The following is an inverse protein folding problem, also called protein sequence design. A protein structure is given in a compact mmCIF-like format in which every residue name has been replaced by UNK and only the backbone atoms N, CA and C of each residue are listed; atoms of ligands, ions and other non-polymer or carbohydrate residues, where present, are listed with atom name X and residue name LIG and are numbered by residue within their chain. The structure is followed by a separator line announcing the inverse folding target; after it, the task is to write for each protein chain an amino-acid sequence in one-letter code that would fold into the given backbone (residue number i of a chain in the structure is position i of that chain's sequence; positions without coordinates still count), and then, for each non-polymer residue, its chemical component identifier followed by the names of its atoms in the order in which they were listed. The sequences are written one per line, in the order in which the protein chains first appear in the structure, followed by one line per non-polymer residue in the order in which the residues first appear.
data_IF_266125115144
#
_entry.id   IF_266125115144
#
_cell.length_a   1.000
_cell.length_b   1.000
_cell.length_c   1.000
_cell.angle_alpha   90.00
_cell.angle_beta   90.00
_cell.angle_gamma   90.00
#
_symmetry.space_group_name_H-M   'P 1'
#
loop_
_entity.id
_entity.type
_entity.pdbx_description
1 polymer ?
#
# COMPACT_ATOMS: atom_id res chain seq x y z
N UNK A 1 30.14 -1.35 2.53
CA UNK A 1 30.05 -1.84 1.19
C UNK A 1 28.49 -1.68 0.73
N UNK A 2 27.96 -0.74 -0.41
CA UNK A 2 27.21 -0.13 -0.46
C UNK A 2 26.39 -1.42 -1.31
N UNK A 3 25.04 -1.07 -1.27
CA UNK A 3 23.57 -2.22 -1.56
C UNK A 3 24.19 -2.25 -2.99
N UNK A 4 24.97 -1.70 -3.91
CA UNK A 4 24.74 -2.10 -5.24
C UNK A 4 26.62 -3.19 -5.43
N UNK A 5 27.01 -3.63 -4.61
CA UNK A 5 27.68 -4.62 -4.68
C UNK A 5 26.71 -6.27 -4.50
N UNK A 6 25.62 -5.57 -3.52
CA UNK A 6 24.75 -7.07 -3.47
C UNK A 6 24.10 -7.40 -4.99
N UNK A 7 23.54 -6.35 -5.73
CA UNK A 7 22.54 -6.49 -6.91
C UNK A 7 23.35 -7.34 -7.90
N UNK A 8 24.52 -7.01 -8.10
CA UNK A 8 25.68 -7.73 -8.63
C UNK A 8 26.08 -9.20 -8.80
N UNK A 9 25.28 -9.76 -7.51
CA UNK A 9 25.43 -10.55 -7.17
C UNK A 9 24.26 -12.23 -6.86
N UNK A 10 23.05 -11.45 -7.26
CA UNK A 10 21.81 -11.77 -7.31
C UNK A 10 21.85 -12.31 -8.81
N UNK A 11 20.96 -13.51 -9.10
CA UNK A 11 20.76 -13.97 -10.47
C UNK A 11 19.52 -13.81 -10.98
N UNK A 12 18.27 -13.25 -10.18
CA UNK A 12 17.11 -12.85 -10.18
C UNK A 12 17.37 -11.16 -9.71
N UNK A 13 16.17 -10.50 -9.94
CA UNK A 13 15.23 -9.56 -9.03
C UNK A 13 15.07 -10.19 -7.97
N UNK A 14 15.68 -9.08 -6.55
CA UNK A 14 14.73 -9.24 -5.10
C UNK A 14 14.63 -8.17 -4.93
N UNK A 15 12.79 -8.30 -4.97
CA UNK A 15 12.43 -6.29 -4.47
C UNK A 15 12.20 -6.12 -3.12
N UNK A 16 12.23 -7.19 -2.00
CA UNK A 16 12.07 -6.92 -0.53
C UNK A 16 13.47 -8.06 0.09
N UNK A 17 13.57 -7.29 1.31
CA UNK A 17 15.07 -8.44 1.93
C UNK A 17 14.23 -7.89 3.40
N UNK A 18 13.36 -8.96 4.02
CA UNK A 18 12.61 -9.39 5.04
C UNK A 18 14.12 -9.18 6.92
N UNK A 19 13.84 -8.44 7.66
CA UNK A 19 13.91 -8.83 8.71
C UNK A 19 13.31 -9.08 10.27
N UNK A 20 12.88 -10.07 10.14
CA UNK A 20 12.03 -10.63 11.12
C UNK A 20 12.14 -11.95 11.39
N UNK A 21 10.68 -12.46 12.11
CA UNK A 21 10.42 -13.94 12.50
C UNK A 21 9.44 -14.51 11.55
N UNK A 22 9.04 -14.00 10.15
CA UNK A 22 7.60 -13.72 9.12
C UNK A 22 8.00 -15.55 8.93
N UNK A 23 6.74 -16.26 9.35
CA UNK A 23 6.84 -17.69 8.82
C UNK A 23 7.22 -18.31 7.45
N UNK A 24 7.12 -17.26 6.47
CA UNK A 24 7.39 -17.64 4.85
C UNK A 24 8.44 -17.12 4.61
N UNK A 25 9.15 -16.49 5.52
CA UNK A 25 10.89 -16.16 5.27
C UNK A 25 11.63 -15.39 6.70
N UNK A 26 11.63 -16.29 7.41
CA UNK A 26 12.32 -15.98 8.97
C UNK A 26 13.56 -15.71 8.28
N UNK A 27 14.36 -14.34 9.40
CA UNK A 27 15.80 -13.48 9.19
C UNK A 27 16.96 -14.79 9.63
N UNK A 28 17.48 -15.10 9.04
CA UNK A 28 18.60 -16.02 9.28
C UNK A 28 19.88 -15.32 10.43
N UNK A 29 20.11 -15.87 11.13
CA UNK A 29 21.55 -15.33 11.99
C UNK A 29 22.75 -15.07 10.93
N UNK A 30 23.27 -14.32 11.40
CA UNK A 30 24.30 -14.20 10.77
C UNK A 30 25.63 -15.00 11.34
N UNK A 31 25.89 -15.50 12.63
CA UNK A 31 26.53 -15.73 12.68
C UNK A 31 26.43 -17.26 13.08
N UNK A 32 25.01 -18.04 12.69
CA UNK A 32 24.42 -19.14 12.62
C UNK A 32 23.64 -19.43 11.49
N UNK A 33 23.92 -20.20 10.42
CA UNK A 33 22.92 -19.72 9.10
C UNK A 33 21.95 -21.05 8.97
N UNK A 34 22.01 -22.20 9.97
CA UNK A 34 21.45 -22.47 10.58
C UNK A 34 19.76 -22.30 11.34
N UNK A 35 20.24 -21.18 11.89
CA UNK A 35 19.21 -21.24 12.82
C UNK A 35 18.67 -19.69 12.61
N UNK A 36 17.09 -19.57 12.55
CA UNK A 36 16.81 -17.96 12.42
C UNK A 36 16.12 -17.31 13.68
N UNK A 37 15.73 -16.32 13.02
CA UNK A 37 15.85 -15.19 14.76
C UNK A 37 14.16 -15.90 15.15
N UNK A 38 13.52 -16.63 14.26
CA UNK A 38 12.43 -17.07 14.90
C UNK A 38 12.26 -18.18 15.82
N UNK A 39 13.08 -19.06 15.76
CA UNK A 39 14.00 -20.15 16.60
C UNK A 39 14.37 -19.63 17.75
N UNK A 40 14.96 -18.32 17.58
CA UNK A 40 16.02 -17.78 19.04
C UNK A 40 14.79 -17.17 19.73
N UNK A 41 13.90 -16.55 19.26
CA UNK A 41 12.71 -16.03 19.62
C UNK A 41 11.63 -17.10 20.68
N UNK A 42 11.57 -18.03 19.64
CA UNK A 42 10.48 -18.91 20.27
C UNK A 42 11.43 -19.65 21.47
N UNK A 43 12.67 -20.14 21.26
CA UNK A 43 13.60 -20.62 22.48
C UNK A 43 12.90 -19.95 23.88
N UNK A 44 13.23 -19.16 23.92
CA UNK A 44 13.44 -17.99 25.22
C UNK A 44 11.96 -16.46 24.76
N UNK A 45 10.95 -16.54 24.46
CA UNK A 45 10.12 -15.26 24.44
C UNK A 45 10.67 -14.22 25.14
N UNK A 46 10.34 -14.35 26.40
CA UNK A 46 10.65 -13.88 27.40
C UNK A 46 11.99 -12.95 27.50
N UNK A 47 13.38 -13.90 27.23
CA UNK A 47 14.33 -13.26 27.30
C UNK A 47 14.50 -12.23 26.07
N UNK A 48 14.27 -12.67 25.01
CA UNK A 48 14.61 -12.05 23.37
C UNK A 48 13.37 -11.02 23.54
N UNK A 49 12.60 -10.96 23.79
CA UNK A 49 11.23 -9.86 23.28
C UNK A 49 11.13 -9.02 25.01
N UNK A 50 11.50 -9.58 25.76
CA UNK A 50 11.10 -8.76 27.23
C UNK A 50 9.52 -9.06 27.76
N UNK A 51 9.26 -9.70 29.31
CA UNK A 51 8.37 -9.90 29.59
C UNK A 51 6.81 -9.09 29.04
N UNK A 52 7.03 -7.84 28.86
CA UNK A 52 5.80 -7.45 28.76
C UNK A 52 5.30 -7.61 27.10
N UNK A 53 6.09 -7.58 26.09
CA UNK A 53 6.21 -7.74 24.50
C UNK A 53 5.94 -9.55 24.70
N UNK A 54 6.36 -9.89 24.72
CA UNK A 54 5.84 -11.65 25.06
C UNK A 54 4.84 -12.09 25.73
N UNK A 55 4.39 -11.57 26.91
CA UNK A 55 2.69 -11.67 27.24
C UNK A 55 1.47 -11.10 26.26
N UNK A 56 1.84 -9.30 25.91
CA UNK A 56 1.29 -8.67 25.09
C UNK A 56 1.00 -9.51 23.34
N UNK A 57 1.83 -9.89 22.87
CA UNK A 57 2.11 -10.16 21.86
C UNK A 57 1.75 -12.04 21.64
N UNK A 58 1.72 -12.86 22.60
CA UNK A 58 1.77 -14.09 22.87
C UNK A 58 3.25 -14.83 21.88
N UNK A 59 3.74 -14.25 22.76
CA UNK A 59 5.28 -14.99 22.64
C UNK A 59 6.02 -14.95 20.86
N UNK A 60 5.13 -13.71 19.87
CA UNK A 60 5.92 -13.66 18.62
C UNK A 60 6.37 -12.17 18.53
N UNK A 61 7.40 -11.92 17.88
CA UNK A 61 7.57 -10.23 17.39
C UNK A 61 6.59 -9.73 16.47
N UNK A 62 6.10 -8.45 16.98
CA UNK A 62 5.30 -7.98 16.81
C UNK A 62 4.80 -6.98 15.77
N UNK A 63 6.06 -7.29 14.85
CA UNK A 63 6.80 -6.59 13.66
C UNK A 63 7.43 -7.21 12.56
N UNK A 64 7.22 -6.75 11.22
CA UNK A 64 8.37 -7.14 10.20
C UNK A 64 9.01 -5.67 9.57
N UNK A 65 10.08 -5.56 9.62
CA UNK A 65 11.52 -4.89 8.74
C UNK A 65 11.60 -5.48 7.56
N UNK A 66 11.45 -4.30 6.54
CA UNK A 66 11.83 -4.93 5.28
C UNK A 66 12.80 -3.51 4.74
N UNK A 67 13.78 -3.79 3.91
CA UNK A 67 14.01 -3.19 2.59
C UNK A 67 13.35 -3.76 1.20
N UNK A 68 12.74 -2.38 0.80
CA UNK A 68 11.36 -2.31 -0.24
C UNK A 68 12.30 -1.98 -0.87
N UNK A 69 12.54 -2.49 -2.52
CA UNK A 69 12.86 -1.79 -3.98
C UNK A 69 11.90 -1.87 -4.79
N UNK A 70 10.93 -0.99 -5.34
CA UNK A 70 10.15 -0.66 -6.50
C UNK A 70 10.46 -0.34 -7.31
N UNK A 71 10.50 -1.28 -8.40
CA UNK A 71 10.95 -0.89 -9.80
C UNK A 71 9.41 -0.72 -10.66
N UNK A 72 8.85 -1.37 -10.07
CA UNK A 72 7.12 -1.26 -11.33
C UNK A 72 6.21 -1.18 -9.81
N UNK A 73 5.19 -0.50 -10.29
CA UNK A 73 4.00 -0.06 -9.39
C UNK A 73 3.37 -1.06 -8.99
N UNK A 74 3.83 -1.62 -7.43
CA UNK A 74 2.43 -2.40 -6.85
C UNK A 74 1.18 -2.19 -6.90
N UNK A 75 0.64 -3.18 -6.77
CA UNK A 75 -0.99 -3.20 -6.74
C UNK A 75 -1.69 -2.52 -5.24
N UNK A 76 -2.64 -1.82 -5.97
CA UNK A 76 -3.43 -0.92 -5.19
C UNK A 76 -4.09 -2.04 -3.93
N UNK A 77 -4.45 -1.26 -2.62
CA UNK A 77 -4.29 -2.01 -1.51
C UNK A 77 -4.76 -1.50 0.09
N UNK A 78 -5.65 -1.92 0.33
CA UNK A 78 -6.00 -1.74 1.72
C UNK A 78 -5.85 -2.95 2.75
N UNK A 79 -5.48 -2.57 4.15
CA UNK A 79 -5.49 -3.64 4.76
C UNK A 79 -6.72 -3.61 6.41
N UNK A 80 -6.93 -4.45 6.66
CA UNK A 80 -8.20 -4.49 7.60
C UNK A 80 -7.42 -3.92 9.44
N UNK A 81 -8.62 -3.13 9.97
CA UNK A 81 -8.18 -2.87 11.36
C UNK A 81 -8.02 -4.04 11.74
N UNK A 82 -7.79 -4.35 13.25
CA UNK A 82 -7.88 -5.60 14.32
C UNK A 82 -8.65 -6.44 14.26
N UNK A 83 -10.04 -5.53 14.54
CA UNK A 83 -11.17 -5.89 14.78
C UNK A 83 -11.91 -6.76 13.15
N UNK A 84 -11.45 -5.96 12.14
CA UNK A 84 -12.19 -6.67 10.92
C UNK A 84 -11.11 -7.95 10.25
N UNK A 85 -9.82 -7.71 10.87
CA UNK A 85 -9.12 -9.14 10.75
C UNK A 85 -9.35 -10.20 11.55
N UNK A 86 -10.23 -10.01 12.63
CA UNK A 86 -10.26 -11.25 13.79
C UNK A 86 -11.68 -11.52 13.24
N UNK A 87 -12.58 -10.78 12.96
CA UNK A 87 -13.97 -11.12 12.15
C UNK A 87 -13.61 -11.74 10.94
N UNK A 88 -13.13 -11.78 9.95
CA UNK A 88 -12.77 -11.91 8.92
C UNK A 88 -11.98 -13.07 8.82
N UNK A 89 -10.91 -13.17 9.28
CA UNK A 89 -10.43 -14.50 9.20
C UNK A 89 -11.23 -15.62 10.42
N UNK A 90 -12.03 -15.47 11.02
CA UNK A 90 -12.66 -16.38 12.12
C UNK A 90 -14.24 -16.80 11.11
N UNK A 91 -14.64 -15.81 10.27
CA UNK A 91 -15.47 -16.29 9.62
C UNK A 91 -14.89 -16.93 8.24
N UNK A 92 -13.90 -16.97 7.42
CA UNK A 92 -13.14 -17.62 6.19
C UNK A 92 -12.81 -18.92 6.69
N UNK A 93 -12.47 -18.89 8.04
CA UNK A 93 -12.18 -20.43 8.93
C UNK A 93 -13.70 -20.98 9.25
N UNK A 94 -14.46 -20.00 9.60
CA UNK A 94 -15.80 -20.74 9.84
C UNK A 94 -16.64 -21.62 8.50
N UNK A 95 -16.18 -21.05 7.17
CA UNK A 95 -16.81 -21.52 6.22
C UNK A 95 -15.71 -22.54 5.69
N UNK A 96 -14.74 -22.84 6.33
CA UNK A 96 -13.84 -23.68 5.43
C UNK A 96 -13.04 -23.12 4.51
N UNK A 97 -12.57 -22.12 4.12
CA UNK A 97 -11.65 -21.82 3.07
C UNK A 97 -10.40 -21.78 3.52
N UNK A 98 -9.33 -22.71 2.79
CA UNK A 98 -8.22 -22.80 2.87
C UNK A 98 -7.16 -21.70 3.26
N UNK A 99 -6.30 -22.09 3.92
CA UNK A 99 -5.25 -20.26 4.40
C UNK A 99 -4.21 -20.43 2.91
N UNK A 100 -4.26 -21.30 2.31
CA UNK A 100 -4.01 -20.89 0.77
C UNK A 100 -4.56 -20.99 -0.36
N UNK A 101 -5.89 -20.58 0.00
CA UNK A 101 -6.91 -20.54 -1.09
C UNK A 101 -6.70 -19.01 -2.07
N UNK A 102 -6.22 -19.40 -3.24
CA UNK A 102 -5.83 -17.32 -3.75
C UNK A 102 -7.35 -16.20 -3.78
N UNK A 103 -8.44 -16.87 -3.15
CA UNK A 103 -9.70 -15.71 -2.61
C UNK A 103 -9.43 -15.76 -1.65
N UNK A 104 -8.73 -15.98 -0.52
CA UNK A 104 -9.04 -15.92 0.63
C UNK A 104 -8.18 -14.66 0.91
N UNK A 105 -9.03 -14.04 1.81
CA UNK A 105 -8.51 -12.39 2.08
C UNK A 105 -7.91 -12.10 3.23
N UNK A 106 -8.36 -13.14 4.40
CA UNK A 106 -7.74 -12.98 6.06
C UNK A 106 -6.68 -14.15 5.94
N UNK A 107 -5.41 -14.13 5.73
CA UNK A 107 -4.46 -15.18 6.47
C UNK A 107 -3.96 -15.50 7.64
N UNK A 108 -4.30 -14.29 8.16
CA UNK A 108 -3.89 -14.09 10.01
C UNK A 108 -4.87 -13.11 10.78
N UNK A 109 -4.89 -13.59 11.72
CA UNK A 109 -6.41 -12.69 12.86
C UNK A 109 -5.80 -11.07 12.84
N UNK A 110 -4.45 -10.75 12.33
CA UNK A 110 -3.88 -9.40 13.07
C UNK A 110 -4.47 -8.49 11.85
N UNK A 111 -4.42 -7.07 12.40
CA UNK A 111 -3.90 -5.64 11.51
C UNK A 111 -2.59 -5.54 10.94
N UNK A 112 -2.40 -4.77 9.50
CA UNK A 112 -1.28 -4.80 9.01
C UNK A 112 -1.09 -2.90 8.76
N UNK A 113 -0.81 -2.31 9.91
CA UNK A 113 -0.13 -0.88 9.66
C UNK A 113 0.85 -0.83 9.00
N UNK A 114 1.06 0.25 8.27
CA UNK A 114 2.57 0.15 7.75
C UNK A 114 3.09 1.32 7.48
N UNK A 115 4.14 1.37 8.03
CA UNK A 115 5.37 3.11 7.65
C UNK A 115 6.67 2.75 6.35
N UNK A 116 6.31 3.52 5.76
CA UNK A 116 7.66 3.55 4.81
C UNK A 116 8.31 4.87 4.97
N UNK A 117 9.77 4.47 5.11
CA UNK A 117 10.98 5.72 5.16
C UNK A 117 11.42 5.32 3.64
N UNK A 118 10.98 6.84 2.66
CA UNK A 118 12.19 6.59 1.57
C UNK A 118 13.74 6.96 1.82
N UNK A 119 14.25 5.86 1.43
CA UNK A 119 15.93 6.04 0.89
C UNK A 119 16.26 6.50 0.18
N UNK A 120 15.71 6.51 -1.00
CA UNK A 120 15.56 7.43 -2.46
C UNK A 120 14.53 8.50 -2.56
N UNK A 121 14.46 8.79 -3.61
CA UNK A 121 13.38 9.73 -3.92
C UNK A 121 12.24 8.36 -4.38
N UNK A 122 11.32 8.43 -3.35
CA UNK A 122 9.92 7.51 -3.30
C UNK A 122 9.09 7.77 -3.75
N UNK A 123 8.14 7.15 -4.71
CA UNK A 123 6.82 7.77 -4.96
C UNK A 123 5.77 6.41 -4.77
N UNK A 124 4.77 7.22 -4.14
CA UNK A 124 3.51 6.32 -3.79
C UNK A 124 1.79 7.43 -4.23
N UNK A 125 1.41 5.93 -4.22
CA UNK A 125 -0.34 6.36 -3.90
C UNK A 125 -0.86 6.17 -2.68
N UNK A 126 -1.14 7.20 -1.51
CA UNK A 126 -1.68 7.10 -0.26
C UNK A 126 -3.10 7.97 -0.28
N UNK A 127 -3.99 7.20 0.30
CA UNK A 127 -5.12 8.17 0.92
C UNK A 127 -5.87 8.95 0.14
N UNK A 128 -7.11 8.99 -0.05
CA UNK A 128 -7.75 10.09 -0.66
C UNK A 128 -7.76 11.23 -1.00
N UNK A 129 -7.75 12.14 -2.18
CA UNK A 129 -7.35 13.27 -2.24
C UNK A 129 -8.50 13.72 -1.59
N UNK A 130 -8.25 14.94 -1.03
CA UNK A 130 -9.40 15.93 -0.86
C UNK A 130 -10.36 16.49 -2.35
N UNK A 131 -11.56 15.90 -1.95
CA UNK A 131 -12.57 16.08 -3.30
C UNK A 131 -12.52 17.29 -4.34
N UNK A 132 -12.38 18.47 -3.65
CA UNK A 132 -12.37 19.52 -4.42
C UNK A 132 -10.96 19.61 -5.63
N UNK A 133 -9.94 19.09 -4.69
CA UNK A 133 -8.89 18.92 -5.62
C UNK A 133 -8.64 17.77 -6.65
N UNK A 134 -9.66 16.83 -6.32
CA UNK A 134 -9.92 15.64 -7.00
C UNK A 134 -10.67 16.06 -8.47
N UNK A 135 -11.60 17.22 -8.06
CA UNK A 135 -12.83 17.69 -9.42
C UNK A 135 -12.07 18.17 -9.82
N UNK A 136 -11.20 19.15 -9.39
CA UNK A 136 -10.01 20.42 -10.24
C UNK A 136 -9.49 19.27 -11.63
N UNK A 137 -8.91 18.10 -11.08
CA UNK A 137 -8.07 17.33 -12.19
C UNK A 137 -9.02 16.49 -12.51
N UNK A 138 -10.04 16.25 -12.57
CA UNK A 138 -11.59 15.73 -13.30
C UNK A 138 -11.98 16.83 -14.38
N UNK A 139 -11.61 17.72 -13.92
CA UNK A 139 -12.00 18.85 -14.99
C UNK A 139 -11.21 19.82 -15.89
N UNK A 140 -9.49 19.38 -15.14
CA UNK A 140 -8.46 19.30 -16.15
C UNK A 140 -8.04 18.37 -17.28
N UNK A 141 -8.50 17.38 -17.11
CA UNK A 141 -8.88 15.85 -17.56
C UNK A 141 -9.68 16.03 -18.58
N UNK A 142 -10.91 16.59 -18.80
CA UNK A 142 -12.12 17.05 -19.43
C UNK A 142 -12.62 15.40 -19.96
N UNK A 143 -13.00 14.70 -20.01
CA UNK A 143 -13.14 13.67 -20.05
C UNK A 143 -14.58 13.07 -20.23
N UNK A 144 -15.14 13.09 -21.39
CA UNK A 144 -16.97 12.92 -21.55
C UNK A 144 -17.14 11.69 -20.72
N UNK A 145 -16.47 10.79 -21.17
CA UNK A 145 -16.54 9.26 -20.62
C UNK A 145 -17.00 9.44 -18.92
N UNK A 146 -16.23 9.65 -18.10
CA UNK A 146 -15.89 10.10 -16.56
C UNK A 146 -17.04 11.06 -16.23
N UNK A 147 -17.85 12.36 -16.77
CA UNK A 147 -18.40 13.27 -16.43
C UNK A 147 -19.76 12.52 -15.53
N UNK A 148 -20.48 11.39 -15.32
CA UNK A 148 -21.24 10.81 -14.63
C UNK A 148 -20.84 10.59 -13.31
N UNK A 149 -19.24 10.05 -13.37
CA UNK A 149 -18.41 9.99 -11.68
C UNK A 149 -18.50 10.98 -11.30
N UNK A 150 -17.59 12.03 -12.01
CA UNK A 150 -17.37 13.17 -11.74
C UNK A 150 -18.62 14.18 -10.73
N UNK A 151 -19.70 13.85 -11.42
CA UNK A 151 -21.06 14.40 -11.29
C UNK A 151 -21.61 13.33 -9.41
N UNK A 152 -21.30 12.61 -9.59
CA UNK A 152 -21.41 11.74 -7.96
C UNK A 152 -20.53 12.38 -7.31
N UNK A 153 -19.67 12.83 -7.08
CA UNK A 153 -18.13 13.51 -6.34
C UNK A 153 -18.54 14.56 -6.41
N UNK A 154 -19.50 15.59 -7.58
CA UNK A 154 -19.67 17.09 -7.62
C UNK A 154 -20.92 17.63 -6.27
N UNK A 155 -22.10 16.30 -6.77
CA UNK A 155 -23.21 16.36 -5.64
C UNK A 155 -22.75 16.00 -4.28
N UNK A 156 -22.10 15.64 -4.11
CA UNK A 156 -21.50 14.68 -2.53
C UNK A 156 -19.84 14.75 -2.59
N UNK A 157 -19.23 16.31 -2.66
CA UNK A 157 -17.75 16.41 -1.94
C UNK A 157 -17.11 15.75 -0.90
N UNK A 158 -17.44 14.39 -0.41
CA UNK A 158 -16.80 14.02 0.79
C UNK A 158 -16.55 12.56 0.86
N UNK A 159 -16.58 11.69 1.63
CA UNK A 159 -15.70 10.82 1.78
C UNK A 159 -17.23 9.43 1.12
N UNK A 160 -18.44 10.27 1.01
CA UNK A 160 -19.73 9.64 0.37
C UNK A 160 -19.78 9.69 -1.26
N UNK A 161 -19.34 10.52 -1.61
CA UNK A 161 -19.20 10.45 -3.06
C UNK A 161 -17.91 9.81 -3.35
N UNK A 162 -16.75 9.92 -3.11
CA UNK A 162 -15.40 9.57 -2.97
C UNK A 162 -15.98 7.76 -3.22
N UNK A 163 -16.31 6.69 -1.85
CA UNK A 163 -16.90 5.48 -1.93
C UNK A 163 -17.64 5.69 -3.59
N UNK A 164 -18.56 6.42 -3.37
CA UNK A 164 -19.64 5.93 -4.60
C UNK A 164 -19.20 6.21 -6.23
N UNK A 165 -18.09 7.03 -6.20
CA UNK A 165 -17.01 6.97 -7.39
C UNK A 165 -16.32 5.83 -7.71
N UNK A 166 -15.58 5.21 -6.51
CA UNK A 166 -14.45 4.47 -6.35
C UNK A 166 -15.47 3.06 -6.73
N UNK A 167 -16.73 3.18 -6.13
CA UNK A 167 -17.41 1.53 -6.48
C UNK A 167 -17.74 1.45 -7.47
N UNK A 168 -18.38 2.38 -8.29
CA UNK A 168 -19.02 2.49 -9.85
C UNK A 168 -17.52 2.34 -10.59
N UNK A 169 -16.35 2.74 -10.20
CA UNK A 169 -15.39 2.85 -11.27
C UNK A 169 -15.13 1.51 -11.16
N UNK A 170 -14.36 0.74 -10.29
CA UNK A 170 -14.15 -0.56 -10.02
C UNK A 170 -14.82 -1.83 -10.56
N UNK A 171 -16.46 -1.50 -10.66
CA UNK A 171 -16.99 -1.94 -11.02
C UNK A 171 -17.78 -2.32 -12.94
N UNK A 172 -16.95 -1.01 -13.68
CA UNK A 172 -17.27 -0.90 -14.57
C UNK A 172 -17.47 -2.27 -15.51
N UNK A 173 -18.49 -2.52 -16.65
CA UNK A 173 -17.93 -3.37 -17.69
C UNK A 173 -16.87 -2.97 -18.60
N UNK A 174 -16.06 -4.34 -18.83
CA UNK A 174 -15.19 -4.26 -19.84
C UNK A 174 -14.91 -3.56 -20.60
N UNK A 175 -15.92 -2.97 -21.22
CA UNK A 175 -16.01 -2.08 -22.32
C UNK A 175 -16.15 -0.54 -22.08
N UNK A 176 -17.34 -0.36 -21.32
CA UNK A 176 -17.12 0.77 -20.13
C UNK A 176 -16.00 0.93 -19.46
N UNK A 177 -15.14 0.47 -18.77
CA UNK A 177 -13.73 0.37 -18.80
C UNK A 177 -12.99 1.17 -19.59
N UNK A 178 -12.34 0.26 -20.72
CA UNK A 178 -11.98 0.43 -21.60
C UNK A 178 -11.85 1.92 -22.49
N UNK A 179 -13.37 2.45 -22.36
CA UNK A 179 -13.59 3.57 -22.81
C UNK A 179 -12.69 4.62 -22.40
N UNK A 180 -13.28 4.41 -20.66
CA UNK A 180 -12.67 5.55 -20.13
C UNK A 180 -11.36 5.91 -19.96
N UNK A 181 -10.57 4.44 -20.05
CA UNK A 181 -8.93 4.31 -20.01
C UNK A 181 -8.59 4.75 -21.21
N UNK A 182 -9.05 4.86 -22.18
CA UNK A 182 -8.88 5.12 -23.62
C UNK A 182 -8.64 6.74 -23.80
N UNK A 183 -9.81 7.17 -23.05
CA UNK A 183 -10.25 8.57 -23.22
C UNK A 183 -9.65 9.50 -22.19
N UNK A 184 -9.12 8.69 -21.28
CA UNK A 184 -8.47 9.81 -20.16
C UNK A 184 -6.93 9.64 -20.32
N UNK A 185 -6.37 8.43 -21.03
CA UNK A 185 -5.09 8.72 -21.78
C UNK A 185 -5.04 9.42 -22.81
N UNK A 186 -5.64 9.75 -23.59
CA UNK A 186 -5.87 11.07 -24.61
C UNK A 186 -5.70 12.28 -24.25
N UNK A 187 -6.29 12.53 -22.99
CA UNK A 187 -6.47 13.53 -21.73
C UNK A 187 -5.34 13.88 -20.96
N UNK A 188 -4.85 12.51 -20.30
CA UNK A 188 -3.06 12.64 -19.44
C UNK A 188 -2.67 13.31 -20.88
N UNK A 189 -2.11 12.44 -21.54
CA UNK A 189 -1.32 12.64 -22.96
C UNK A 189 -0.99 14.40 -23.37
N UNK A 190 -2.16 14.82 -23.36
CA UNK A 190 -2.39 16.19 -22.91
C UNK A 190 -2.32 17.20 -22.20
N UNK A 191 -2.19 16.62 -20.61
CA UNK A 191 -1.89 17.54 -19.52
C UNK A 191 -0.67 16.99 -19.50
N UNK A 192 0.29 16.19 -20.21
CA UNK A 192 1.78 16.13 -19.59
C UNK A 192 2.15 17.07 -20.89
N UNK A 193 2.13 17.41 -22.27
CA UNK A 193 2.56 17.68 -23.20
C UNK A 193 1.94 19.27 -22.99
N UNK A 194 1.03 19.99 -21.95
CA UNK A 194 1.02 21.00 -21.59
C UNK A 194 2.31 21.78 -20.63
N UNK A 195 2.51 20.25 -19.81
CA UNK A 195 3.86 20.50 -18.49
C UNK A 195 3.03 21.25 -17.67
N UNK A 196 2.08 21.33 -17.45
CA UNK A 196 1.01 22.22 -16.03
C UNK A 196 1.01 21.80 -14.99
N UNK A 197 -0.18 21.89 -14.20
CA UNK A 197 -0.42 21.21 -12.76
C UNK A 197 -0.43 20.25 -12.44
N UNK A 198 -0.65 19.47 -13.37
CA UNK A 198 -1.70 17.35 -13.21
C UNK A 198 -0.46 16.90 -13.91
N UNK A 199 0.88 17.07 -14.21
CA UNK A 199 1.59 16.19 -14.92
C UNK A 199 1.98 15.21 -14.37
N UNK A 200 2.24 14.81 -12.87
CA UNK A 200 3.05 13.87 -12.45
C UNK A 200 2.22 12.68 -12.00
N UNK A 201 0.33 13.21 -11.78
CA UNK A 201 -0.85 12.24 -11.74
C UNK A 201 -0.97 11.94 -13.30
N UNK A 202 -0.83 12.65 -14.44
CA UNK A 202 -0.97 12.23 -15.43
C UNK A 202 -0.34 11.03 -16.36
N UNK A 203 0.97 11.31 -15.89
CA UNK A 203 2.34 10.40 -15.72
C UNK A 203 2.43 9.46 -15.05
N UNK A 204 1.71 9.21 -14.29
CA UNK A 204 1.50 8.23 -12.80
C UNK A 204 0.49 7.00 -13.88
N UNK A 205 -0.92 8.14 -13.75
CA UNK A 205 -1.81 7.41 -14.69
C UNK A 205 -1.81 6.65 -16.03
N UNK A 206 -0.72 7.18 -17.03
CA UNK A 206 -0.25 6.72 -18.09
C UNK A 206 1.10 5.57 -17.60
N UNK A 207 1.48 5.62 -16.63
CA UNK A 207 2.29 4.16 -16.46
C UNK A 207 1.46 3.70 -16.06
N UNK A 208 0.84 3.29 -15.26
CA UNK A 208 -0.41 2.54 -14.80
C UNK A 208 -1.06 1.73 -15.61
N UNK A 209 -1.36 2.79 -16.79
CA UNK A 209 -2.33 1.94 -18.04
C UNK A 209 -1.52 0.89 -18.71
N UNK A 210 0.14 1.78 -19.12
CA UNK A 210 1.11 0.73 -19.54
C UNK A 210 1.45 -0.60 -18.79
N UNK A 211 1.40 -0.36 -17.97
CA UNK A 211 2.12 -1.73 -17.22
C UNK A 211 0.44 -2.82 -17.13
N UNK A 212 -0.67 -2.51 -16.54
CA UNK A 212 -1.65 -2.94 -16.42
C UNK A 212 -3.37 -3.31 -17.28
N UNK A 213 -2.52 -2.74 -17.99
CA UNK A 213 -3.79 -2.39 -19.15
C UNK A 213 -5.62 -2.06 -18.96
N UNK A 214 -6.41 -2.04 -19.28
CA UNK A 214 -7.45 -2.08 -18.73
C UNK A 214 -7.88 -2.34 -17.38
N UNK A 215 -6.93 -2.17 -16.43
CA UNK A 215 -7.42 -2.80 -15.37
C UNK A 215 -7.88 -1.10 -14.34
N UNK A 216 -9.38 -1.35 -13.79
CA UNK A 216 -9.93 -0.33 -13.49
C UNK A 216 -9.50 0.52 -11.74
N UNK A 217 -8.26 -0.15 -11.75
CA UNK A 217 -7.26 0.58 -10.68
C UNK A 217 -6.40 1.81 -10.97
N UNK A 218 -6.06 1.75 -12.44
CA UNK A 218 -5.47 2.80 -12.98
C UNK A 218 -6.70 4.08 -12.79
N UNK A 219 -8.28 3.73 -12.79
CA UNK A 219 -8.73 5.01 -13.12
C UNK A 219 -8.96 5.42 -11.31
N UNK A 220 -9.51 4.21 -10.27
CA UNK A 220 -8.94 4.88 -8.59
C UNK A 220 -7.98 5.40 -8.43
N UNK A 221 -6.44 5.36 -9.13
CA UNK A 221 -5.51 5.91 -8.76
C UNK A 221 -5.50 7.53 -8.66
N UNK A 222 -6.66 7.56 -9.59
CA UNK A 222 -6.86 9.31 -9.83
C UNK A 222 -7.29 9.86 -8.91
N UNK A 223 -8.23 8.77 -7.93
CA UNK A 223 -8.64 9.33 -6.44
C UNK A 223 -7.76 9.59 -5.10
N UNK A 224 -7.03 9.09 -5.55
CA UNK A 224 -5.48 9.46 -4.18
C UNK A 224 -4.43 10.46 -4.70
N UNK A 225 -4.05 10.47 -3.51
CA UNK A 225 -2.54 11.62 -3.08
C UNK A 225 -1.66 10.55 -4.01
N UNK A 226 -0.77 11.44 -5.16
CA UNK A 226 0.45 11.37 -5.24
C UNK A 226 1.17 11.56 -4.57
N UNK A 227 2.32 11.08 -4.10
CA UNK A 227 3.23 11.01 -2.97
C UNK A 227 4.37 11.12 -4.04
N UNK A 228 5.41 11.85 -3.48
CA UNK A 228 6.80 11.84 -3.50
C UNK A 228 7.61 11.90 -2.14
N UNK A 229 8.23 11.04 -1.75
CA UNK A 229 8.85 10.87 -0.57
C UNK A 229 10.27 11.55 -0.63
N UNK A 230 11.00 12.34 -0.13
CA UNK A 230 12.46 13.23 -0.56
C UNK A 230 13.24 11.80 0.72
N UNK A 231 14.36 11.81 0.45
CA UNK A 231 14.91 10.42 1.88
C UNK A 231 14.89 10.90 2.95
N UNK A 232 14.46 10.24 3.90
CA UNK A 232 14.41 10.51 5.47
C UNK A 232 13.17 10.85 5.59
N UNK A 233 12.23 11.49 4.41
CA UNK A 233 10.80 11.39 4.72
C UNK A 233 9.84 9.88 4.92
N UNK A 234 8.63 9.90 5.42
CA UNK A 234 7.92 8.94 5.86
C UNK A 234 6.41 9.26 5.55
N UNK A 235 5.39 8.04 5.22
CA UNK A 235 4.32 7.58 5.11
C UNK A 235 3.62 6.34 6.29
N UNK A 236 2.74 7.01 6.82
CA UNK A 236 2.30 5.88 7.67
C UNK A 236 1.01 5.15 7.50
N UNK A 237 1.20 4.62 6.69
CA UNK A 237 -0.52 3.79 6.51
C UNK A 237 -1.18 3.15 7.53
N UNK A 238 -2.08 3.78 8.13
CA UNK A 238 -3.37 3.14 8.60
C UNK A 238 -4.22 1.87 8.08
N UNK A 239 -4.79 1.18 9.20
CA UNK A 239 -5.54 0.34 8.33
C UNK A 239 -7.01 1.31 7.79
N UNK A 240 -7.38 0.96 6.87
CA UNK A 240 -8.45 1.36 5.87
C UNK A 240 -7.84 2.02 4.88
N UNK A 241 -6.56 2.83 4.88
CA UNK A 241 -6.17 3.20 3.93
C UNK A 241 -5.66 2.73 2.37
N UNK A 242 -6.45 3.12 1.55
CA UNK A 242 -5.89 2.74 0.42
C UNK A 242 -4.46 3.06 -0.15
N UNK A 243 -4.16 2.38 -0.72
CA UNK A 243 -2.53 3.37 -0.74
C UNK A 243 -1.51 1.98 -2.08
N UNK A 244 -0.40 2.20 -3.00
CA UNK A 244 0.39 1.81 -3.38
C UNK A 244 1.64 2.35 -3.91
N UNK A 245 2.57 1.22 -4.18
CA UNK A 245 4.15 1.85 -3.92
C UNK A 245 4.42 1.82 -5.64
N UNK A 246 5.20 2.90 -5.99
CA UNK A 246 4.97 3.03 -7.13
C UNK A 246 6.66 2.64 -7.38
N UNK A 247 7.33 3.35 -7.04
CA UNK A 247 8.90 3.51 -7.25
C UNK A 247 9.57 4.12 -6.75
N UNK A 248 10.91 3.15 -6.31
CA UNK A 248 11.79 3.53 -5.50
C UNK A 248 12.30 2.54 -4.21
N UNK A 249 13.22 3.17 -3.63
CA UNK A 249 14.22 2.33 -2.41
C UNK A 249 13.22 2.86 -0.99
N UNK A 250 13.41 1.78 0.09
CA UNK A 250 12.33 2.00 1.05
C UNK A 250 12.83 1.47 2.22
N UNK A 251 13.00 1.42 3.31
CA UNK A 251 12.41 0.85 4.40
C UNK A 251 11.21 0.94 5.06
N UNK A 252 10.92 -0.60 5.17
CA UNK A 252 9.60 -0.30 5.55
C UNK A 252 9.21 -1.36 6.84
N UNK A 253 8.02 -0.75 7.84
CA UNK A 253 8.31 -1.28 8.93
C UNK A 253 6.47 -1.73 9.25
N UNK A 254 6.07 -2.75 9.28
CA UNK A 254 4.94 -2.81 9.29
C UNK A 254 4.17 -4.08 10.45
N UNK A 255 2.86 -4.51 10.91
CA UNK A 255 2.94 -5.27 12.03
C UNK A 255 2.99 -6.44 10.84
N UNK A 256 3.17 -7.42 11.82
CA UNK A 256 3.21 -8.82 11.33
C UNK A 256 1.77 -9.61 11.05
N UNK A 257 1.66 -9.48 9.48
CA UNK A 257 0.47 -9.91 9.39
C UNK A 257 0.21 -9.75 7.57
N UNK A 258 -0.07 -10.76 6.88
CA UNK A 258 -0.53 -11.15 5.51
C UNK A 258 -1.31 -10.80 4.99
N UNK A 259 -2.57 -10.19 5.61
CA UNK A 259 -4.01 -9.79 4.99
C UNK A 259 -3.91 -8.38 4.20
N UNK A 260 -4.59 -8.80 3.18
CA UNK A 260 -4.17 -8.03 1.72
C UNK A 260 -5.48 -8.04 1.43
N UNK A 261 -6.42 -7.00 0.97
CA UNK A 261 -7.81 -6.48 0.35
C UNK A 261 -6.72 -5.87 -1.07
N UNK A 262 -7.34 -5.89 -1.96
CA UNK A 262 -6.33 -5.47 -3.43
C UNK A 262 -7.66 -4.94 -4.25
N UNK A 263 -7.20 -3.61 -4.27
CA UNK A 263 -8.46 -2.77 -5.22
C UNK A 263 -8.15 -2.51 -6.88
N UNK A 264 -7.34 -3.02 -6.85
CA UNK A 264 -6.55 -2.96 -8.80
C UNK A 264 -5.03 -3.63 -9.03
N UNK A 265 -4.65 -2.68 -10.23
CA UNK A 265 -3.05 -2.89 -10.59
C UNK A 265 -2.39 -4.47 -9.97
N UNK A 266 -3.41 -5.39 -10.55
CA UNK A 266 -3.43 -6.50 -10.27
C UNK A 266 -3.56 -7.62 -10.89
N UNK A 267 -3.39 -8.59 -11.54
CA UNK A 267 -3.74 -10.56 -12.06
C UNK A 267 -4.00 -11.15 -10.92
N UNK A 268 -4.13 -10.21 -9.34
CA UNK A 268 -5.31 -11.30 -8.19
C UNK A 268 -6.16 -10.94 -8.09
N UNK A 269 -6.98 -11.63 -7.20
CA UNK A 269 -8.55 -11.77 -6.72
C UNK A 269 -8.57 -10.40 -6.63
N UNK A 270 -9.81 -9.89 -6.70
CA UNK A 270 -10.39 -8.48 -6.07
C UNK A 270 -11.63 -8.81 -5.31
N UNK A 271 -11.56 -8.94 -4.38
CA UNK A 271 -13.12 -9.03 -3.29
C UNK A 271 -13.61 -7.28 -3.06
N UNK A 272 -14.46 -7.22 -4.35
CA UNK A 272 -15.04 -5.98 -3.97
C UNK A 272 -15.61 -5.36 -2.92
N UNK A 273 -16.99 -6.34 -2.53
CA UNK A 273 -17.65 -6.19 -1.03
C UNK A 273 -16.30 -6.01 0.08
N UNK A 274 -15.40 -6.75 -0.07
CA UNK A 274 -14.86 -6.31 1.41
C UNK A 274 -14.14 -5.67 1.46
N UNK A 275 -13.46 -5.36 0.19
CA UNK A 275 -12.65 -4.00 0.09
C UNK A 275 -12.85 -2.56 0.27
N UNK A 276 -14.82 -2.92 0.38
CA UNK A 276 -15.60 -1.38 0.40
C UNK A 276 -15.99 -1.37 1.58
N UNK A 277 -16.12 -2.47 2.40
CA UNK A 277 -15.85 -2.54 4.24
C UNK A 277 -14.99 -2.62 4.85
N UNK A 278 -13.36 -2.84 4.44
CA UNK A 278 -12.13 -2.49 4.64
C UNK A 278 -11.99 -0.52 4.60
N UNK A 279 -11.71 -0.56 3.56
CA UNK A 279 -11.75 0.70 2.83
C UNK A 279 -12.06 2.10 3.47
N UNK A 280 -10.99 3.16 4.20
CA UNK A 280 -12.13 4.14 4.81
C UNK A 280 -11.74 5.65 3.92
N UNK A 281 -12.81 5.89 3.79
CA UNK A 281 -12.99 6.57 2.27
C UNK A 281 -12.37 8.28 2.89
N UNK A 282 -12.53 8.97 4.04
CA UNK A 282 -12.15 9.87 4.56
C UNK A 282 -10.40 10.35 3.92
N UNK A 283 -10.84 12.11 3.33
CA UNK A 283 -9.79 12.23 2.35
C UNK A 283 -8.24 12.41 3.70
N UNK A 284 -7.20 12.42 2.86
CA UNK A 284 -6.00 12.47 3.41
C UNK A 284 -5.43 14.22 3.17
N UNK A 285 -4.97 14.84 3.97
CA UNK A 285 -4.86 16.05 3.65
C UNK A 285 -3.29 16.26 3.80
N UNK A 286 -2.45 15.55 4.92
CA UNK A 286 -0.98 15.74 4.96
C UNK A 286 -0.11 14.29 5.07
N UNK A 287 -0.48 13.65 3.83
CA UNK A 287 0.16 12.55 3.63
C UNK A 287 1.57 12.17 4.64
N UNK A 288 2.55 13.64 4.32
CA UNK A 288 3.97 12.78 4.77
C UNK A 288 4.06 13.36 6.28
N UNK A 289 4.95 12.08 6.65
CA UNK A 289 5.83 12.87 8.01
C UNK A 289 6.65 13.12 7.86
N UNK A 290 7.44 14.56 8.11
CA UNK A 290 8.57 14.88 8.71
C UNK A 290 9.62 14.42 9.00
N UNK A 291 10.83 14.07 8.69
CA UNK A 291 11.79 13.58 9.11
C UNK A 291 12.56 13.97 10.78
N UNK A 292 12.19 13.67 11.99
CA UNK A 292 12.98 14.26 12.78
C UNK A 292 14.20 13.85 12.83
N UNK A 293 15.10 14.96 13.81
CA UNK A 293 16.42 14.62 14.14
C UNK A 293 16.34 13.99 15.48
N UNK A 294 16.56 13.37 15.69
CA UNK A 294 16.93 12.25 17.13
C UNK A 294 18.39 12.03 17.29
N UNK A 295 18.53 11.76 18.85
CA UNK A 295 19.97 12.19 19.45
C UNK A 295 20.08 10.53 20.04
N UNK A 296 20.42 9.62 19.46
CA UNK A 296 21.21 8.11 20.30
C UNK A 296 22.33 8.67 20.68
N UNK A 297 21.47 8.25 22.69
CA UNK A 297 22.13 7.85 23.50
C UNK A 297 22.25 6.53 23.97
N UNK A 298 22.64 5.99 25.76
CA UNK A 298 23.54 5.04 25.68
C UNK A 298 21.85 4.89 26.74
N UNK A 299 21.29 5.29 26.83
CA UNK A 299 19.92 5.65 27.33
C UNK A 299 18.65 5.33 25.76
N UNK A 300 19.02 5.25 25.02
CA UNK A 300 17.80 4.94 23.74
C UNK A 300 17.58 6.49 23.28
N UNK A 301 16.66 6.33 22.37
CA UNK A 301 16.67 7.74 21.40
C UNK A 301 15.71 8.92 22.19
N UNK A 302 16.18 9.93 21.75
CA UNK A 302 15.86 11.14 22.85
C UNK A 302 15.30 12.01 21.19
N UNK A 303 14.53 13.07 21.61
CA UNK A 303 14.39 14.35 20.60
C UNK A 303 15.39 14.60 20.66
N UNK A 304 15.84 15.67 19.43
CA UNK A 304 17.42 16.51 19.86
C UNK A 304 16.08 17.74 20.10
#
# INVERSE_FOLDING_TARGET
RGLGDVYKRQEHPEAEMWFGTHSGDPALLATDNDRTLRDVVAADPTHELGSATAHTFADNLPFLLKLLAAEEPLSLQAHPSLAQAQEGYARENAQGVPLDAPDRNYHDPNHKPELIVGLTRFHALAGFREPQRTLELFDALNVPQLQPYVEMLRAEPDATGIRAVMTTLITLTADQLRECITATQEAAQRLVAANGEWVDESVTFLGLVSEYGNDAGALCALLLNRITLEPGEAIFMKSGMLHAYLHGVGVEIMANSDNVLRGGLTSKHIDVPELMHVVQFDALLDPIAPAENVVLSSHGIVPA
#
